data_IF_384333619101
#
_entry.id   IF_384333619101
#
_cell.length_a   1.000
_cell.length_b   1.000
_cell.length_c   1.000
_cell.angle_alpha   90.00
_cell.angle_beta   90.00
_cell.angle_gamma   90.00
#
_symmetry.space_group_name_H-M   'P 1'
#
loop_
_entity.id
_entity.type
_entity.pdbx_description
1 polymer ?
#
# COMPACT_ATOMS: atom_id res chain seq x y z
N UNK A 1 35.70 54.83 -29.58
CA UNK A 1 35.54 53.56 -28.60
C UNK A 1 34.80 53.15 -28.60
N UNK A 2 33.97 53.31 -27.43
CA UNK A 2 32.90 52.34 -26.66
C UNK A 2 31.96 51.79 -27.28
N UNK A 3 31.45 52.38 -28.39
CA UNK A 3 30.28 52.08 -29.83
C UNK A 3 31.32 50.91 -30.22
N UNK A 4 32.36 50.78 -30.41
CA UNK A 4 32.80 49.68 -31.51
C UNK A 4 32.88 48.39 -30.01
N UNK A 5 33.29 48.92 -28.85
CA UNK A 5 33.06 47.80 -27.86
C UNK A 5 32.00 47.08 -27.49
N UNK A 6 30.46 48.05 -28.04
CA UNK A 6 29.36 47.71 -27.26
C UNK A 6 29.14 46.87 -28.25
N UNK A 7 29.40 47.16 -29.66
CA UNK A 7 28.53 46.38 -30.49
C UNK A 7 29.22 44.46 -30.87
N UNK A 8 30.81 44.85 -30.55
CA UNK A 8 31.30 43.33 -30.36
C UNK A 8 31.20 42.30 -29.32
N UNK A 9 30.42 43.38 -28.06
CA UNK A 9 30.25 42.74 -27.04
C UNK A 9 28.70 42.21 -27.05
N UNK A 10 27.57 42.89 -28.13
CA UNK A 10 26.52 42.23 -28.43
C UNK A 10 26.73 40.79 -29.37
N UNK A 11 27.57 41.17 -30.05
CA UNK A 11 27.75 40.31 -31.60
C UNK A 11 28.45 38.86 -31.10
N UNK A 12 28.91 39.02 -29.71
CA UNK A 12 29.64 37.92 -29.23
C UNK A 12 28.67 36.98 -27.86
N UNK A 13 27.60 38.00 -27.83
CA UNK A 13 26.63 37.73 -26.83
C UNK A 13 25.20 37.20 -27.63
N UNK A 14 24.97 37.55 -29.01
CA UNK A 14 24.14 36.80 -29.86
C UNK A 14 24.42 35.15 -29.95
N UNK A 15 26.03 35.51 -30.22
CA UNK A 15 26.45 34.31 -30.94
C UNK A 15 26.00 33.02 -30.06
N UNK A 16 27.10 33.22 -28.63
CA UNK A 16 26.59 32.47 -27.34
C UNK A 16 25.15 32.60 -27.12
N UNK A 17 24.28 33.35 -26.71
CA UNK A 17 23.25 32.92 -26.92
C UNK A 17 22.26 32.27 -27.53
N UNK A 18 22.65 32.16 -29.08
CA UNK A 18 21.65 31.48 -30.12
C UNK A 18 22.48 29.91 -30.01
N UNK A 19 23.97 30.12 -29.27
CA UNK A 19 24.30 28.07 -29.38
C UNK A 19 23.48 27.82 -27.58
N UNK A 20 23.57 28.61 -27.04
CA UNK A 20 22.63 28.00 -25.60
C UNK A 20 21.48 27.99 -26.09
N UNK A 21 20.51 28.34 -26.53
CA UNK A 21 19.26 27.93 -26.87
C UNK A 21 18.82 27.08 -27.84
N UNK A 22 19.78 27.25 -28.89
CA UNK A 22 19.81 25.10 -30.08
C UNK A 22 19.91 24.30 -28.62
N UNK A 23 20.81 24.59 -27.61
CA UNK A 23 21.14 23.43 -27.03
C UNK A 23 19.84 22.87 -25.89
N UNK A 24 19.66 24.42 -25.37
CA UNK A 24 17.87 24.40 -24.30
C UNK A 24 16.70 23.87 -25.60
N UNK A 25 17.08 23.68 -26.59
CA UNK A 25 15.42 23.81 -27.31
C UNK A 25 15.06 21.97 -27.11
N UNK A 26 14.57 22.26 -26.01
CA UNK A 26 13.14 21.34 -25.82
C UNK A 26 12.18 21.21 -26.57
N UNK A 27 12.38 20.27 -28.07
CA UNK A 27 11.22 20.86 -28.72
C UNK A 27 10.23 19.91 -28.68
N UNK A 28 8.70 20.05 -29.13
CA UNK A 28 7.93 19.45 -29.14
C UNK A 28 8.00 17.98 -28.94
N UNK A 29 8.93 17.34 -29.53
CA UNK A 29 8.92 15.78 -29.54
C UNK A 29 9.93 15.38 -27.99
N UNK A 30 10.34 16.12 -27.17
CA UNK A 30 10.81 15.80 -25.70
C UNK A 30 9.16 16.04 -24.85
N UNK A 31 8.30 17.12 -24.84
CA UNK A 31 7.21 17.41 -24.21
C UNK A 31 6.12 15.74 -25.08
N UNK A 32 6.33 15.36 -25.98
CA UNK A 32 5.47 14.00 -26.54
C UNK A 32 5.92 12.88 -25.61
N UNK A 33 7.54 12.91 -25.93
CA UNK A 33 8.39 11.46 -25.53
C UNK A 33 7.70 11.44 -23.83
N UNK A 34 7.79 12.66 -23.02
CA UNK A 34 7.48 12.64 -21.64
C UNK A 34 6.32 12.67 -21.77
N UNK A 35 5.05 13.00 -22.08
CA UNK A 35 3.57 12.70 -22.04
C UNK A 35 3.85 11.14 -22.17
N UNK A 36 4.52 10.48 -23.31
CA UNK A 36 4.11 8.65 -23.86
C UNK A 36 4.93 8.17 -22.71
N UNK A 37 5.61 8.78 -22.21
CA UNK A 37 6.23 8.00 -20.93
C UNK A 37 4.98 8.20 -19.65
N UNK A 38 4.31 8.64 -19.14
CA UNK A 38 3.60 8.95 -18.43
C UNK A 38 2.06 8.36 -18.53
N UNK A 39 2.05 8.19 -19.72
CA UNK A 39 0.92 7.14 -20.29
C UNK A 39 0.77 6.05 -20.01
N UNK A 40 2.82 5.43 -20.62
CA UNK A 40 2.78 4.14 -20.35
C UNK A 40 3.05 3.43 -18.70
N UNK A 41 3.60 4.51 -18.00
CA UNK A 41 3.86 3.66 -17.16
C UNK A 41 2.12 4.04 -16.18
N UNK A 42 1.37 4.60 -16.39
CA UNK A 42 -0.09 4.80 -16.15
C UNK A 42 -0.78 3.30 -16.46
N UNK A 43 -0.35 2.70 -17.93
CA UNK A 43 -1.02 1.68 -18.20
C UNK A 43 -0.44 0.67 -17.19
N UNK A 44 0.63 0.43 -17.54
CA UNK A 44 1.15 -0.39 -17.00
C UNK A 44 1.14 -0.30 -15.17
N UNK A 45 0.81 0.43 -14.66
CA UNK A 45 0.25 0.70 -13.34
C UNK A 45 -1.47 0.08 -13.08
N UNK A 46 -1.62 0.68 -14.20
CA UNK A 46 -3.30 -0.35 -14.31
C UNK A 46 -3.37 -1.72 -14.22
N UNK A 47 -2.27 -1.91 -15.72
CA UNK A 47 -2.52 -3.59 -15.91
C UNK A 47 -2.04 -4.35 -14.38
N UNK A 48 -1.29 -3.43 -13.80
CA UNK A 48 -0.79 -4.63 -12.46
C UNK A 48 -1.57 -4.58 -11.26
N UNK A 49 -2.25 -3.72 -11.38
CA UNK A 49 -3.19 -3.51 -10.34
C UNK A 49 -4.29 -4.51 -10.88
N UNK A 50 -4.78 -4.75 -12.00
CA UNK A 50 -6.06 -5.56 -12.63
C UNK A 50 -5.22 -7.23 -12.24
N UNK A 51 -4.20 -7.51 -12.91
CA UNK A 51 -3.49 -8.83 -12.79
C UNK A 51 -3.91 -8.86 -10.71
N UNK A 52 -3.34 -8.11 -10.32
CA UNK A 52 -3.29 -8.28 -8.46
C UNK A 52 -4.70 -8.71 -7.95
N UNK A 53 -5.94 -7.92 -8.53
CA UNK A 53 -6.86 -8.16 -8.38
C UNK A 53 -7.33 -9.48 -8.97
N UNK A 54 -7.09 -9.63 -10.28
CA UNK A 54 -7.26 -11.55 -11.01
C UNK A 54 -6.82 -12.49 -9.89
N UNK A 55 -5.16 -12.42 -9.55
CA UNK A 55 -4.91 -13.42 -8.33
C UNK A 55 -5.68 -13.16 -7.31
N UNK A 56 -5.98 -12.11 -6.85
CA UNK A 56 -6.80 -12.64 -5.09
C UNK A 56 -8.08 -13.10 -5.60
N UNK A 57 -8.94 -12.75 -6.54
CA UNK A 57 -10.15 -13.39 -6.79
C UNK A 57 -9.88 -14.91 -7.20
N UNK A 58 -8.79 -15.15 -7.84
CA UNK A 58 -8.93 -16.96 -8.27
C UNK A 58 -8.54 -17.00 -7.00
N UNK A 59 -7.46 -16.48 -5.86
CA UNK A 59 -7.14 -17.11 -4.45
C UNK A 59 -7.93 -17.32 -3.51
N UNK A 60 -8.98 -16.42 -3.80
CA UNK A 60 -10.30 -16.29 -2.77
C UNK A 60 -11.25 -17.52 -3.33
N UNK A 61 -11.72 -17.88 -4.30
CA UNK A 61 -12.40 -18.96 -4.65
C UNK A 61 -11.47 -20.18 -4.32
N UNK A 62 -10.51 -20.40 -4.72
CA UNK A 62 -9.46 -21.79 -4.19
C UNK A 62 -9.83 -22.19 -3.14
N UNK A 63 -9.86 -20.67 -1.85
CA UNK A 63 -9.85 -20.69 -0.67
C UNK A 63 -10.93 -21.76 -0.59
N UNK A 64 -12.05 -20.68 -1.08
CA UNK A 64 -13.37 -21.49 -0.81
C UNK A 64 -13.60 -22.43 -1.22
N UNK A 65 -12.95 -23.20 -2.17
CA UNK A 65 -13.56 -24.73 -2.37
C UNK A 65 -12.84 -25.48 -1.39
N UNK A 66 -11.28 -25.27 -1.36
CA UNK A 66 -10.88 -25.71 0.27
C UNK A 66 -11.92 -25.45 1.63
N UNK A 67 -12.20 -25.03 1.82
CA UNK A 67 -13.35 -24.50 2.52
C UNK A 67 -14.28 -25.64 2.62
N UNK A 68 -14.85 -25.44 1.88
CA UNK A 68 -16.01 -26.71 1.59
C UNK A 68 -15.95 -28.01 1.16
N UNK A 69 -14.41 -28.25 0.84
CA UNK A 69 -14.03 -29.96 0.81
C UNK A 69 -13.92 -30.24 2.52
N UNK A 70 -12.98 -29.37 3.01
CA UNK A 70 -13.25 -29.33 4.44
C UNK A 70 -13.98 -29.73 5.40
N UNK A 71 -15.40 -28.77 5.27
CA UNK A 71 -16.68 -29.12 5.27
C UNK A 71 -17.07 -30.57 4.99
N UNK A 72 -17.18 -30.90 4.45
CA UNK A 72 -17.82 -31.98 3.92
C UNK A 72 -16.79 -33.76 4.35
N UNK A 73 -15.58 -33.10 4.31
CA UNK A 73 -14.88 -34.34 5.37
C UNK A 73 -15.44 -34.32 6.84
N UNK A 74 -15.89 -33.11 7.17
CA UNK A 74 -16.55 -33.05 8.81
C UNK A 74 -17.73 -33.31 8.88
N UNK A 75 -18.38 -32.94 7.83
CA UNK A 75 -20.22 -33.78 7.81
C UNK A 75 -19.67 -35.50 7.54
N UNK A 76 -18.61 -36.29 6.92
CA UNK A 76 -18.45 -37.14 7.14
C UNK A 76 -18.00 -38.01 8.11
N UNK A 77 -17.21 -37.37 8.98
CA UNK A 77 -16.42 -37.77 9.89
C UNK A 77 -17.87 -37.41 11.19
N UNK A 78 -18.45 -36.45 11.26
CA UNK A 78 -19.74 -36.41 11.99
C UNK A 78 -20.65 -37.78 12.00
N UNK A 79 -21.28 -38.05 10.56
CA UNK A 79 -22.15 -39.06 10.17
C UNK A 79 -21.44 -40.41 10.63
N UNK A 80 -20.74 -40.49 10.27
CA UNK A 80 -19.47 -41.84 10.66
C UNK A 80 -19.26 -42.11 12.14
N UNK A 81 -19.36 -41.08 13.01
CA UNK A 81 -19.34 -40.89 14.23
C UNK A 81 -20.69 -41.45 15.16
N UNK A 82 -22.22 -40.96 13.88
CA UNK A 82 -23.04 -41.10 14.66
C UNK A 82 -23.71 -43.01 14.51
N UNK A 83 -23.26 -42.90 13.24
CA UNK A 83 -23.59 -44.47 13.35
C UNK A 83 -22.56 -45.94 13.78
N UNK A 84 -21.28 -45.46 13.92
CA UNK A 84 -20.48 -46.50 14.68
C UNK A 84 -19.82 -46.39 15.86
N UNK A 85 -20.49 -45.05 16.32
CA UNK A 85 -19.82 -44.84 17.82
C UNK A 85 -21.39 -44.91 18.53
N UNK A 86 -21.42 -45.51 20.21
CA UNK A 86 -22.39 -45.13 21.19
C UNK A 86 -23.04 -43.75 21.23
N UNK A 87 -24.15 -43.69 21.54
CA UNK A 87 -24.91 -42.16 21.04
C UNK A 87 -23.79 -40.93 22.57
N UNK A 88 -23.85 -41.31 23.16
CA UNK A 88 -22.30 -40.73 24.27
C UNK A 88 -21.37 -40.31 23.78
N UNK A 89 -20.43 -41.10 22.54
CA UNK A 89 -19.57 -40.29 22.22
C UNK A 89 -19.26 -39.82 21.10
N UNK A 90 -20.55 -40.25 20.53
CA UNK A 90 -21.32 -39.37 19.06
C UNK A 90 -21.32 -37.96 19.67
N UNK A 91 -21.67 -37.70 20.55
CA UNK A 91 -22.38 -36.34 21.17
C UNK A 91 -21.16 -35.70 21.73
N UNK A 92 -19.83 -36.11 22.12
CA UNK A 92 -18.63 -35.79 22.55
C UNK A 92 -17.86 -35.41 21.52
N UNK A 93 -18.07 -35.97 20.16
CA UNK A 93 -17.26 -35.78 19.07
C UNK A 93 -17.72 -35.11 17.84
N UNK A 94 -19.26 -35.18 18.09
CA UNK A 94 -19.78 -33.76 17.38
C UNK A 94 -20.16 -32.30 18.19
N UNK A 95 -19.91 -31.37 17.25
CA UNK A 95 -19.67 -30.33 17.84
C UNK A 95 -21.44 -30.43 18.33
N UNK A 96 -21.50 -30.91 19.78
CA UNK A 96 -22.96 -30.04 20.60
C UNK A 96 -22.58 -28.74 20.38
N UNK A 97 -23.85 -28.16 19.69
CA UNK A 97 -24.16 -26.79 19.34
C UNK A 97 -23.48 -25.97 18.53
N UNK A 98 -24.21 -25.58 17.66
CA UNK A 98 -23.86 -24.52 15.98
C UNK A 98 -23.45 -23.50 17.00
N UNK A 99 -21.74 -23.11 17.05
CA UNK A 99 -21.41 -22.12 17.46
C UNK A 99 -20.52 -21.35 16.34
N UNK A 100 -21.40 -20.39 16.06
CA UNK A 100 -21.05 -19.32 15.97
C UNK A 100 -20.31 -18.79 14.36
N UNK A 101 -19.21 -19.64 13.96
CA UNK A 101 -17.71 -19.84 13.25
C UNK A 101 -18.32 -19.87 11.68
N UNK A 102 -20.00 -20.34 11.32
CA UNK A 102 -20.39 -19.99 9.95
C UNK A 102 -21.36 -20.04 9.49
N UNK A 103 -22.11 -19.70 10.85
CA UNK A 103 -23.61 -18.32 10.37
C UNK A 103 -22.72 -16.67 9.78
N UNK A 104 -22.94 -16.44 8.20
CA UNK A 104 -23.00 -15.34 7.78
C UNK A 104 -23.82 -14.21 7.50
N UNK A 105 -24.99 -15.04 8.23
CA UNK A 105 -25.78 -14.11 8.04
C UNK A 105 -26.58 -13.62 9.85
N UNK A 106 -25.59 -12.34 10.26
CA UNK A 106 -26.13 -11.94 11.71
C UNK A 106 -25.42 -10.70 11.74
N UNK A 107 -26.70 -9.60 11.98
CA UNK A 107 -25.49 -8.03 12.34
C UNK A 107 -25.56 -7.97 13.51
N UNK A 108 -25.11 -7.44 14.26
CA UNK A 108 -24.84 -6.59 15.60
C UNK A 108 -23.43 -7.61 16.55
N UNK A 109 -22.87 -5.99 16.79
CA UNK A 109 -22.14 -6.04 17.86
C UNK A 109 -21.41 -7.30 18.81
N UNK A 110 -19.26 -6.59 18.79
CA UNK A 110 -18.54 -6.74 19.99
C UNK A 110 -18.34 -8.06 19.90
N UNK A 111 -17.94 -9.22 19.38
CA UNK A 111 -17.62 -10.38 20.44
C UNK A 111 -15.84 -10.73 19.69
N UNK A 112 -15.10 -10.72 20.49
CA UNK A 112 -13.65 -11.39 20.65
C UNK A 112 -13.05 -12.68 19.60
N UNK A 113 -13.61 -12.08 18.42
CA UNK A 113 -12.95 -12.81 17.38
C UNK A 113 -11.95 -11.75 16.01
N UNK A 114 -10.67 -12.13 15.92
CA UNK A 114 -10.11 -11.93 14.98
C UNK A 114 -9.74 -10.30 15.13
N UNK A 115 -8.95 -9.96 16.11
CA UNK A 115 -8.25 -8.83 16.17
C UNK A 115 -7.50 -8.46 15.06
N UNK A 116 -7.77 -7.53 13.83
CA UNK A 116 -6.54 -6.82 12.84
C UNK A 116 -5.39 -6.59 13.46
N UNK A 117 -4.45 -7.30 12.35
CA UNK A 117 -2.91 -6.88 12.75
C UNK A 117 -2.93 -5.35 12.97
N UNK A 118 -2.66 -4.87 14.33
CA UNK A 118 -2.38 -3.12 14.89
C UNK A 118 -1.92 -2.72 14.23
N UNK A 119 -1.28 -2.76 13.23
CA UNK A 119 -0.07 -2.33 12.56
C UNK A 119 -0.55 -1.47 11.26
N UNK A 120 -1.95 -1.45 11.17
CA UNK A 120 -2.72 -0.30 10.31
C UNK A 120 -3.24 0.88 10.75
N UNK A 121 -2.69 1.26 11.90
CA UNK A 121 -3.49 2.46 12.92
C UNK A 121 -3.04 3.74 12.11
N UNK A 122 -4.19 4.12 12.23
CA UNK A 122 -3.69 5.56 11.48
C UNK A 122 -3.41 6.23 12.33
N UNK A 123 -3.11 7.42 11.99
CA UNK A 123 -2.41 9.22 13.06
C UNK A 123 -4.09 9.38 13.81
N UNK A 124 -4.13 8.83 14.88
CA UNK A 124 -5.13 9.69 16.09
C UNK A 124 -5.45 11.27 16.17
N UNK A 125 -3.94 11.49 15.41
CA UNK A 125 -4.24 13.06 15.27
C UNK A 125 -3.09 13.69 14.35
N UNK A 126 -3.03 15.11 13.75
CA UNK A 126 -2.17 15.16 12.93
C UNK A 126 -1.12 15.56 13.40
N UNK A 127 -0.95 15.49 14.14
CA UNK A 127 0.35 15.92 15.19
C UNK A 127 1.28 14.55 15.73
N UNK A 128 0.65 13.45 15.62
CA UNK A 128 1.24 12.42 16.01
C UNK A 128 1.93 11.60 14.84
N UNK A 129 3.59 11.31 15.46
CA UNK A 129 4.45 10.58 14.59
C UNK A 129 3.67 9.76 13.99
N UNK A 130 3.87 9.26 12.88
CA UNK A 130 3.56 7.34 12.57
C UNK A 130 5.18 6.88 12.66
N UNK A 131 4.32 5.26 12.90
CA UNK A 131 5.80 4.33 12.95
C UNK A 131 6.91 4.11 11.89
N UNK A 132 6.74 4.88 10.82
CA UNK A 132 7.66 4.68 9.82
C UNK A 132 7.93 6.11 9.49
N UNK A 133 7.63 7.15 10.58
CA UNK A 133 8.61 8.40 10.69
C UNK A 133 9.98 8.24 10.62
N UNK A 134 10.48 9.19 10.12
CA UNK A 134 12.58 8.82 10.10
C UNK A 134 12.52 9.52 11.36
N UNK A 135 11.68 10.54 12.48
CA UNK A 135 11.65 10.86 13.67
C UNK A 135 11.20 9.77 14.74
N UNK A 136 10.57 8.73 14.27
CA UNK A 136 10.52 8.03 15.33
C UNK A 136 11.40 7.84 16.48
N UNK A 137 10.76 8.13 17.99
CA UNK A 137 11.45 7.57 18.81
C UNK A 137 13.30 8.22 19.14
N UNK A 138 12.87 9.70 18.27
CA UNK A 138 13.82 10.32 18.50
C UNK A 138 13.52 11.39 19.22
N UNK A 139 13.92 11.74 20.53
CA UNK A 139 13.50 12.87 21.31
C UNK A 139 14.94 13.93 21.02
N UNK A 140 13.92 15.34 20.32
CA UNK A 140 15.23 16.07 20.13
C UNK A 140 15.67 16.76 20.86
N UNK A 141 16.64 16.96 21.68
CA UNK A 141 17.33 17.89 22.56
C UNK A 141 17.05 18.74 21.99
N UNK A 142 16.32 19.81 22.91
CA UNK A 142 16.34 21.18 22.06
C UNK A 142 17.65 21.91 22.36
N UNK A 143 17.93 22.55 20.74
CA UNK A 143 19.35 23.05 21.04
C UNK A 143 19.34 24.06 22.20
N UNK A 144 20.40 24.11 23.14
CA UNK A 144 20.50 24.65 23.89
C UNK A 144 21.04 26.58 23.57
N UNK A 145 20.31 27.41 23.56
CA UNK A 145 20.47 28.91 23.31
C UNK A 145 21.66 29.11 24.58
N UNK A 146 23.03 29.05 23.91
CA UNK A 146 23.76 29.36 24.69
C UNK A 146 24.58 31.25 24.29
N UNK A 147 22.99 31.85 24.40
CA UNK A 147 23.03 33.31 24.78
C UNK A 147 23.85 33.40 26.09
N UNK A 148 25.03 33.83 26.63
CA UNK A 148 25.97 34.43 27.26
C UNK A 148 27.34 33.74 27.59
N UNK A 149 28.31 35.06 27.15
CA UNK A 149 29.71 34.47 27.13
C UNK A 149 30.20 35.48 28.49
N UNK A 150 30.48 35.41 29.55
CA UNK A 150 31.23 36.01 30.55
C UNK A 150 32.98 35.42 30.79
N UNK A 151 33.34 36.98 29.61
CA UNK A 151 34.56 37.67 29.90
C UNK A 151 35.90 36.06 30.17
#
# INVERSE_FOLDING_TARGET
MIYLTAITCLAVGVVVGVLFASKLNIGPSRLKELENQISTLKENHDEYRDSVSDHFSMTAELVQHMTESYKEVYQHLASGAQDLCSNEVASKLLPAETDAVFDANGSTEETGGLIPPKDYATKQSPKQKGALSEEFGLERTKPVSEEEIPI
#
